data_IF_839618337109
#
_entry.id   IF_839618337109
#
_cell.length_a   1.000
_cell.length_b   1.000
_cell.length_c   1.000
_cell.angle_alpha   90.00
_cell.angle_beta   90.00
_cell.angle_gamma   90.00
#
_symmetry.space_group_name_H-M   'P 1'
#
loop_
_entity.id
_entity.type
_entity.pdbx_description
1 polymer ?
#
# COMPACT_ATOMS: atom_id res chain seq x y z
N UNK A 1 -13.06 -8.97 6.08
CA UNK A 1 -13.98 -7.69 6.68
C UNK A 1 -13.79 -6.39 5.52
N UNK A 2 -14.87 -6.36 5.36
CA UNK A 2 -14.86 -4.87 3.90
C UNK A 2 -14.79 -3.40 4.21
N UNK A 3 -14.18 -2.50 3.93
CA UNK A 3 -14.68 -1.18 4.20
C UNK A 3 -14.68 -0.44 3.22
N UNK A 4 -15.79 0.22 3.09
CA UNK A 4 -15.97 1.16 1.85
C UNK A 4 -15.46 2.33 1.78
N UNK A 5 -13.87 2.65 1.63
CA UNK A 5 -12.93 4.20 1.98
C UNK A 5 -13.13 4.48 1.06
N UNK A 6 -13.04 5.84 1.40
CA UNK A 6 -12.97 7.35 0.74
C UNK A 6 -11.42 7.69 1.03
N UNK A 7 -10.78 8.13 -0.53
CA UNK A 7 -9.49 8.27 -0.09
C UNK A 7 -9.76 9.56 0.59
N UNK A 8 -8.73 9.74 1.78
CA UNK A 8 -8.06 11.41 2.16
C UNK A 8 -6.67 11.48 1.91
N UNK A 9 -5.86 11.05 1.31
CA UNK A 9 -4.28 10.95 0.95
C UNK A 9 -3.97 9.29 0.64
N UNK A 10 -2.71 9.16 -0.45
CA UNK A 10 -2.20 8.28 -1.07
C UNK A 10 -1.00 8.38 -1.29
N UNK A 11 0.28 7.37 -0.56
CA UNK A 11 1.35 8.12 -0.62
C UNK A 11 2.05 6.46 -0.71
N UNK A 12 3.41 6.29 -1.75
CA UNK A 12 4.24 5.13 -1.87
C UNK A 12 5.53 5.55 -1.10
N UNK A 13 5.38 5.12 0.54
CA UNK A 13 6.83 5.30 1.25
C UNK A 13 7.51 4.50 0.83
N UNK A 14 8.87 4.47 1.06
CA UNK A 14 9.85 3.60 1.27
C UNK A 14 10.45 3.23 2.80
N UNK A 15 10.46 2.27 3.27
CA UNK A 15 10.54 1.42 3.97
C UNK A 15 12.09 0.60 3.96
N UNK A 16 13.04 1.11 5.30
CA UNK A 16 14.15 0.67 4.81
C UNK A 16 14.59 -0.57 6.05
N UNK A 17 14.37 -1.22 4.95
CA UNK A 17 14.60 -3.01 5.93
C UNK A 17 15.79 -3.45 5.80
N UNK A 18 16.47 -3.74 6.82
CA UNK A 18 17.79 -4.77 6.30
C UNK A 18 17.70 -6.10 6.60
N UNK A 19 19.09 -6.61 5.89
CA UNK A 19 18.98 -7.82 5.38
C UNK A 19 19.70 -8.50 6.84
N UNK A 20 19.04 -9.29 8.15
CA UNK A 20 19.64 -10.00 9.45
C UNK A 20 21.10 -10.13 9.30
N UNK A 21 21.55 -11.16 8.19
CA UNK A 21 22.54 -11.53 7.93
C UNK A 21 23.95 -10.98 7.51
N UNK A 22 23.50 -10.10 6.25
CA UNK A 22 24.64 -9.16 5.61
C UNK A 22 24.69 -7.67 5.98
N UNK A 23 23.37 -7.17 6.61
CA UNK A 23 23.39 -6.09 7.42
C UNK A 23 23.34 -4.37 5.95
N UNK A 24 22.76 -5.66 4.70
CA UNK A 24 22.80 -4.69 3.77
C UNK A 24 20.98 -4.10 3.79
N UNK A 25 21.23 -2.78 3.09
CA UNK A 25 20.05 -2.01 3.17
C UNK A 25 18.91 -3.23 1.86
N UNK A 26 17.44 -3.10 2.20
CA UNK A 26 17.19 -3.66 1.45
C UNK A 26 15.87 -2.48 1.13
N UNK A 27 15.98 -1.49 -0.12
CA UNK A 27 14.53 -0.55 -0.25
C UNK A 27 13.70 -1.35 -0.53
N UNK A 28 12.67 -1.34 0.58
CA UNK A 28 10.96 -2.07 0.35
C UNK A 28 10.15 -0.43 0.19
N UNK A 29 8.90 -0.91 -0.70
CA UNK A 29 7.87 0.27 -0.82
C UNK A 29 6.65 -0.12 -0.81
N UNK A 30 6.16 0.71 0.00
CA UNK A 30 4.39 0.40 0.80
C UNK A 30 3.48 1.42 0.30
N UNK A 31 2.17 1.68 -0.27
CA UNK A 31 1.35 2.22 -0.40
C UNK A 31 0.84 2.08 1.08
N UNK A 32 0.93 3.68 1.87
CA UNK A 32 0.16 3.95 2.52
C UNK A 32 -0.72 4.75 2.46
N UNK A 33 -2.63 4.32 2.27
CA UNK A 33 -3.30 5.68 2.48
C UNK A 33 -4.34 5.76 3.75
N UNK A 34 -4.15 6.95 3.98
CA UNK A 34 -5.38 7.59 4.56
C UNK A 34 -6.79 7.44 4.24
N UNK A 35 -7.81 7.21 5.16
CA UNK A 35 -8.95 6.48 4.44
C UNK A 35 -10.19 7.38 5.14
N UNK A 36 -11.13 7.57 4.61
CA UNK A 36 -12.50 7.60 6.17
C UNK A 36 -13.30 6.59 5.38
N UNK A 37 -13.79 5.70 6.57
CA UNK A 37 -15.17 4.92 6.04
C UNK A 37 -16.17 5.49 5.92
N UNK A 38 -16.65 5.36 4.80
CA UNK A 38 -18.03 5.52 4.17
C UNK A 38 -19.64 5.25 5.13
N UNK A 39 -19.38 3.93 6.11
CA UNK A 39 -20.32 3.90 6.70
C UNK A 39 -20.15 4.26 7.97
N UNK A 40 -19.16 4.61 8.95
CA UNK A 40 -19.19 4.87 10.02
C UNK A 40 -18.48 6.41 10.17
N UNK A 41 -18.09 6.86 9.63
CA UNK A 41 -17.37 8.27 9.34
C UNK A 41 -16.10 8.20 10.12
N UNK A 42 -15.23 7.05 10.37
CA UNK A 42 -14.01 7.16 11.20
C UNK A 42 -12.99 6.80 10.43
N UNK A 43 -11.87 7.20 10.80
CA UNK A 43 -10.41 7.80 9.95
C UNK A 43 -9.24 6.51 10.31
N UNK A 44 -9.26 5.56 8.72
CA UNK A 44 -8.09 4.98 9.01
C UNK A 44 -6.54 5.02 8.49
N UNK A 45 -5.82 4.88 9.37
CA UNK A 45 -4.80 4.24 8.05
C UNK A 45 -4.23 3.10 7.61
N UNK A 46 -4.16 2.85 6.38
CA UNK A 46 -4.12 1.55 5.38
C UNK A 46 -3.19 1.46 4.92
N UNK A 47 -2.50 -0.05 4.81
CA UNK A 47 -1.24 0.01 4.46
C UNK A 47 -2.16 -0.76 3.34
N UNK A 48 -1.59 -1.00 1.96
CA UNK A 48 -2.07 -1.66 0.74
C UNK A 48 -0.87 -2.89 0.43
N UNK A 49 -1.33 -4.13 0.87
CA UNK A 49 -0.97 -5.30 0.59
C UNK A 49 -0.57 -6.22 -0.81
N UNK A 50 -1.95 -5.68 -1.76
CA UNK A 50 -2.00 -6.25 -3.01
C UNK A 50 -3.03 -5.91 -3.40
N UNK A 51 -3.30 -5.47 -5.37
CA UNK A 51 -4.07 -5.17 -6.02
C UNK A 51 -3.81 -4.04 -7.02
N UNK A 52 -2.53 -3.71 -6.59
CA UNK A 52 -2.10 -2.29 -7.72
C UNK A 52 -1.01 -3.33 -8.63
N UNK A 53 -1.18 -3.39 -10.06
CA UNK A 53 -0.29 -4.40 -10.80
C UNK A 53 1.26 -3.68 -10.30
N UNK A 54 1.64 -2.43 -10.21
CA UNK A 54 2.96 -1.92 -10.03
C UNK A 54 3.21 -2.45 -8.40
N UNK A 55 2.43 -2.57 -7.83
CA UNK A 55 2.81 -3.06 -6.38
C UNK A 55 3.50 -4.68 -6.50
N UNK A 56 3.00 -4.98 -7.26
CA UNK A 56 3.61 -6.50 -7.28
C UNK A 56 4.78 -6.89 -8.54
N UNK A 57 4.57 -5.86 -9.36
CA UNK A 57 5.97 -5.70 -10.03
C UNK A 57 7.18 -5.42 -9.05
N UNK A 58 7.22 -4.67 -8.35
CA UNK A 58 7.83 -3.73 -7.14
C UNK A 58 8.48 -4.88 -6.37
N UNK A 59 7.29 -5.82 -5.69
CA UNK A 59 8.00 -7.14 -4.67
C UNK A 59 8.61 -8.33 -5.92
N UNK A 60 8.27 -8.03 -7.16
CA UNK A 60 9.08 -9.58 -8.00
C UNK A 60 10.44 -8.90 -8.09
N UNK A 61 10.99 -7.30 -8.63
CA UNK A 61 12.11 -6.83 -8.40
C UNK A 61 13.00 -6.42 -7.47
N UNK A 62 12.55 -6.73 -6.25
CA UNK A 62 13.11 -6.70 -4.70
C UNK A 62 13.03 -8.43 -4.84
N UNK A 63 12.37 -9.16 -5.25
CA UNK A 63 12.63 -10.75 -5.18
C UNK A 63 14.05 -10.92 -5.82
N UNK A 64 14.41 -10.34 -7.05
CA UNK A 64 15.24 -10.52 -8.16
C UNK A 64 16.82 -9.81 -7.43
N UNK A 65 16.50 -8.78 -6.57
CA UNK A 65 17.75 -7.96 -6.05
C UNK A 65 17.61 -7.11 -7.81
N UNK A 66 17.21 -6.74 -7.85
CA UNK A 66 17.35 -6.00 -8.74
C UNK A 66 17.91 -4.24 -8.18
N UNK A 67 18.87 -3.53 -9.35
CA UNK A 67 19.12 -2.28 -8.68
C UNK A 67 18.13 -0.98 -8.19
N UNK A 68 18.51 -0.54 -6.97
CA UNK A 68 17.94 0.22 -6.51
C UNK A 68 17.03 1.36 -6.97
N UNK A 69 17.96 1.95 -8.36
CA UNK A 69 17.36 2.70 -9.31
C UNK A 69 16.21 2.18 -9.94
N UNK A 70 16.17 0.98 -10.36
CA UNK A 70 14.71 0.44 -10.95
C UNK A 70 13.39 0.11 -9.87
N UNK A 71 14.41 -0.11 -8.56
CA UNK A 71 13.42 -0.13 -7.83
C UNK A 71 12.31 1.57 -7.14
N UNK A 72 13.28 2.55 -7.37
CA UNK A 72 12.99 3.80 -7.16
C UNK A 72 12.18 4.73 -8.69
N UNK A 73 12.65 4.09 -9.90
CA UNK A 73 11.60 4.45 -11.15
C UNK A 73 10.21 3.50 -10.74
N UNK A 74 10.47 2.11 -10.83
CA UNK A 74 8.64 1.42 -10.17
C UNK A 74 7.67 2.05 -9.34
N UNK A 75 8.41 2.72 -7.87
CA UNK A 75 7.88 3.66 -7.29
C UNK A 75 7.42 4.51 -7.27
N UNK A 76 8.23 5.22 -7.70
CA UNK A 76 7.39 6.76 -8.74
C UNK A 76 6.25 6.42 -9.54
N UNK A 77 6.34 5.09 -10.18
CA UNK A 77 5.20 5.08 -11.37
C UNK A 77 4.20 4.39 -10.91
N UNK A 78 4.24 3.46 -9.64
CA UNK A 78 3.14 3.41 -8.48
C UNK A 78 2.44 4.68 -8.06
N UNK A 79 3.45 5.45 -7.40
CA UNK A 79 2.90 6.72 -7.01
C UNK A 79 1.96 7.76 -7.98
N UNK A 80 1.82 7.71 -9.08
CA UNK A 80 1.27 8.47 -10.05
C UNK A 80 -0.04 7.21 -10.32
N UNK A 81 -0.46 6.24 -10.05
CA UNK A 81 -1.34 5.02 -10.04
C UNK A 81 -1.91 5.17 -8.57
N UNK A 82 -1.83 6.06 -7.81
CA UNK A 82 -2.36 5.99 -6.69
C UNK A 82 -3.66 6.52 -6.57
N UNK A 83 -4.56 6.00 -6.45
CA UNK A 83 -6.18 6.63 -6.36
C UNK A 83 -6.07 8.48 -5.76
N UNK A 84 -7.11 9.44 -6.93
CA UNK A 84 -6.75 11.02 -6.60
C UNK A 84 -7.63 11.14 -4.62
N UNK A 85 -7.88 11.86 -4.17
CA UNK A 85 -8.36 12.49 -2.75
C UNK A 85 -9.76 12.12 -3.06
N UNK A 86 -10.76 12.08 -2.19
CA UNK A 86 -12.02 11.52 -2.43
C UNK A 86 -12.28 10.22 -3.34
N UNK A 87 -11.74 9.65 -4.00
CA UNK A 87 -11.99 8.59 -4.79
C UNK A 87 -12.50 6.83 -3.74
N UNK A 88 -13.42 6.76 -3.89
CA UNK A 88 -14.34 5.68 -3.59
C UNK A 88 -13.58 4.47 -3.65
N UNK A 89 -13.32 3.47 -2.93
CA UNK A 89 -12.70 1.96 -3.41
C UNK A 89 -13.52 0.72 -1.85
N UNK A 90 -13.57 -0.29 -2.34
CA UNK A 90 -13.78 -1.45 -1.74
C UNK A 90 -12.07 -1.69 -1.30
N UNK A 91 -11.81 -1.91 0.44
CA UNK A 91 -10.80 -2.59 0.49
C UNK A 91 -11.49 -3.52 1.53
N UNK A 92 -10.51 -4.61 1.07
CA UNK A 92 -10.38 -6.04 2.16
C UNK A 92 -9.55 -5.80 3.38
N UNK A 93 -10.08 -5.88 4.76
CA UNK A 93 -8.89 -5.67 5.99
C UNK A 93 -8.48 -7.06 5.90
N UNK A 94 -7.10 -7.19 5.57
CA UNK A 94 -6.60 -8.65 5.88
C UNK A 94 -6.40 -9.08 7.10
N UNK A 95 -5.94 -7.61 8.25
CA UNK A 95 -5.22 -8.27 9.64
C UNK A 95 -4.97 -6.14 9.78
N UNK A 96 -5.17 -6.15 11.26
CA UNK A 96 -5.19 -5.05 12.13
C UNK A 96 -3.63 -5.38 12.79
N UNK A 97 -2.93 -4.03 12.25
CA UNK A 97 -1.57 -3.60 12.98
C UNK A 97 -1.31 -2.83 14.27
N UNK A 98 -1.40 -3.55 15.58
CA UNK A 98 -1.38 -1.76 15.99
C UNK A 98 -0.02 -1.22 16.61
N UNK A 99 0.57 -0.39 16.18
CA UNK A 99 2.17 0.30 16.76
C UNK A 99 2.03 1.25 17.70
N UNK A 100 1.82 1.34 18.51
CA UNK A 100 1.90 2.68 19.90
C UNK A 100 1.18 3.23 19.62
N UNK A 101 0.26 3.21 19.75
CA UNK A 101 -1.47 3.37 19.92
C UNK A 101 -1.91 3.89 18.30
N UNK A 102 -1.59 3.66 17.52
CA UNK A 102 -2.14 3.93 16.40
C UNK A 102 -2.52 2.43 15.61
N UNK A 103 -3.59 2.49 15.21
CA UNK A 103 -4.08 1.39 14.01
C UNK A 103 -4.18 1.23 12.54
N UNK A 104 -3.35 0.48 12.44
CA UNK A 104 -2.98 0.72 10.74
C UNK A 104 -3.80 -0.91 10.05
N UNK A 105 -4.44 -0.61 9.47
CA UNK A 105 -5.17 -1.92 8.66
C UNK A 105 -4.39 -2.48 7.46
N UNK A 106 -4.10 -3.31 7.14
CA UNK A 106 -3.47 -3.98 6.23
C UNK A 106 -4.43 -4.48 5.45
N UNK A 107 -4.59 -3.84 4.09
CA UNK A 107 -5.95 -4.27 3.29
C UNK A 107 -4.61 -4.86 1.88
N UNK A 108 -6.18 -5.31 1.08
CA UNK A 108 -6.19 -5.20 -0.22
C UNK A 108 -7.08 -4.54 -0.86
N UNK A 109 -6.70 -4.28 -2.13
CA UNK A 109 -7.91 -4.15 -2.97
C UNK A 109 -8.76 -4.76 -3.48
N UNK A 110 -10.15 -5.31 -2.47
CA UNK A 110 -11.44 -5.90 -3.02
C UNK A 110 -11.52 -5.41 -4.43
N UNK A 111 -11.54 -6.56 -5.29
CA UNK A 111 -11.75 -6.45 -7.11
C UNK A 111 -12.50 -5.66 -7.02
N UNK A 112 -12.32 -4.43 -7.71
CA UNK A 112 -13.20 -3.96 -8.30
C UNK A 112 -13.66 -4.93 -9.50
N UNK A 113 -15.03 -4.92 -9.66
CA UNK A 113 -15.64 -5.78 -10.85
C UNK A 113 -15.71 -4.40 -11.48
N UNK A 114 -14.84 -3.93 -12.17
CA UNK A 114 -15.45 -3.18 -13.53
C UNK A 114 -15.70 -4.04 -14.62
N UNK A 115 -17.30 -4.55 -14.90
CA UNK A 115 -18.15 -4.78 -15.48
C UNK A 115 -17.96 -3.79 -16.44
N UNK A 116 -17.54 -4.01 -17.76
CA UNK A 116 -17.18 -4.01 -18.61
C UNK A 116 -18.36 -3.31 -19.27
#
# INVERSE_FOLDING_TARGET
MFLNAIVLSATVQEMSLYDQVTGAKKPSYSVIMNVLDADTDEKYTVQITSGFASLEQLKLLRKHNEPEQVLQQAAQQLQTELPPKMTTMALEVLKVKAKSGFLTLICRLAQSTAMV
#
